data_IF_177595305979
#
_entry.id   IF_177595305979
#
_cell.length_a   1.000
_cell.length_b   1.000
_cell.length_c   1.000
_cell.angle_alpha   90.00
_cell.angle_beta   90.00
_cell.angle_gamma   90.00
#
_symmetry.space_group_name_H-M   'P 1'
#
loop_
_entity.id
_entity.type
_entity.pdbx_description
1 polymer ?
#
# COMPACT_ATOMS: atom_id res chain seq x y z
N UNK A 1 0.95 -16.61 2.26
CA UNK A 1 1.46 -17.27 0.85
C UNK A 1 0.83 -18.28 0.17
N UNK A 2 0.02 -19.51 0.63
CA UNK A 2 -0.42 -20.52 0.01
C UNK A 2 -2.37 -20.19 -0.12
N UNK A 3 -2.47 -19.03 0.61
CA UNK A 3 -3.91 -18.26 0.44
C UNK A 3 -4.20 -17.18 -0.42
N UNK A 4 -3.15 -17.02 -0.67
CA UNK A 4 -2.62 -15.34 -1.56
C UNK A 4 -2.24 -16.06 -3.09
N UNK A 5 -1.93 -17.42 -3.33
CA UNK A 5 -1.70 -17.61 -4.36
C UNK A 5 -3.09 -18.27 -4.58
N UNK A 6 -3.90 -18.89 -4.10
CA UNK A 6 -5.53 -19.01 -4.46
C UNK A 6 -6.09 -17.88 -5.22
N UNK A 7 -6.01 -16.19 -4.60
CA UNK A 7 -6.87 -15.56 -4.50
C UNK A 7 -6.22 -15.00 -6.48
N UNK A 8 -4.99 -15.21 -6.37
CA UNK A 8 -4.48 -14.74 -7.46
C UNK A 8 -5.16 -15.82 -8.95
N UNK A 9 -5.29 -17.27 -8.53
CA UNK A 9 -5.50 -18.39 -9.89
C UNK A 9 -6.58 -18.13 -10.55
N UNK A 10 -7.73 -17.47 -10.17
CA UNK A 10 -9.43 -16.70 -11.05
C UNK A 10 -8.39 -15.90 -12.11
N UNK A 11 -7.59 -14.59 -11.79
CA UNK A 11 -7.13 -14.07 -12.31
C UNK A 11 -6.01 -14.60 -13.55
N UNK A 12 -4.94 -15.54 -13.30
CA UNK A 12 -4.11 -16.38 -14.18
C UNK A 12 -4.86 -16.96 -14.71
N UNK A 13 -5.98 -17.95 -14.44
CA UNK A 13 -7.43 -18.25 -15.06
C UNK A 13 -8.22 -17.66 -16.35
N UNK A 14 -8.38 -16.15 -16.06
CA UNK A 14 -9.15 -15.48 -16.87
C UNK A 14 -7.70 -14.87 -17.96
N UNK A 15 -6.85 -14.34 -17.89
CA UNK A 15 -5.77 -14.46 -18.74
C UNK A 15 -5.17 -15.90 -19.45
N UNK A 16 -5.07 -16.79 -19.07
CA UNK A 16 -4.88 -18.00 -20.01
C UNK A 16 -6.28 -18.48 -21.43
N UNK A 17 -7.35 -17.84 -20.45
CA UNK A 17 -8.42 -18.31 -21.58
C UNK A 17 -9.03 -17.10 -22.56
N UNK A 18 -8.40 -16.34 -22.42
CA UNK A 18 -8.10 -15.10 -22.79
C UNK A 18 -6.74 -15.19 -24.04
N UNK A 19 -5.75 -16.11 -23.68
CA UNK A 19 -4.55 -16.43 -24.42
C UNK A 19 -3.53 -15.16 -24.51
N UNK A 20 -4.14 -14.80 -23.15
CA UNK A 20 -2.54 -13.69 -22.70
C UNK A 20 -1.15 -14.30 -22.11
N UNK A 21 -0.22 -14.16 -22.39
CA UNK A 21 0.97 -15.26 -21.34
C UNK A 21 1.06 -14.49 -20.73
N UNK A 22 1.24 -15.00 -19.34
CA UNK A 22 2.04 -14.49 -17.82
C UNK A 22 2.72 -15.17 -17.02
N UNK A 23 3.89 -14.37 -16.25
CA UNK A 23 4.53 -15.25 -15.69
C UNK A 23 4.19 -14.69 -14.47
N UNK A 24 4.32 -15.68 -13.30
CA UNK A 24 3.77 -15.02 -12.06
C UNK A 24 5.52 -15.14 -10.79
N UNK A 25 5.25 -14.33 -10.16
CA UNK A 25 6.41 -13.91 -9.36
C UNK A 25 5.67 -13.75 -7.76
N UNK A 26 6.36 -14.79 -6.71
CA UNK A 26 5.92 -15.19 -5.61
C UNK A 26 6.66 -15.07 -5.01
N UNK A 27 7.95 -15.15 -4.70
CA UNK A 27 9.22 -15.18 -4.11
C UNK A 27 9.40 -13.72 -3.54
N UNK A 28 8.99 -13.40 -2.03
CA UNK A 28 9.10 -12.34 -0.86
C UNK A 28 9.68 -12.84 0.23
N UNK A 29 10.87 -13.89 -0.13
CA UNK A 29 11.71 -14.65 0.70
C UNK A 29 12.30 -13.31 1.77
N UNK A 30 12.91 -12.64 0.87
CA UNK A 30 13.33 -11.11 1.32
C UNK A 30 12.67 -10.18 1.17
N UNK A 31 11.21 -10.23 1.64
CA UNK A 31 10.61 -9.14 1.71
C UNK A 31 9.95 -8.34 0.79
N UNK A 32 9.96 -6.94 1.05
CA UNK A 32 10.14 -5.74 0.22
C UNK A 32 11.63 -4.89 0.54
N UNK A 33 12.57 -5.99 -0.76
CA UNK A 33 14.03 -4.73 -0.17
C UNK A 33 14.59 -5.20 -1.67
N UNK A 34 15.41 -4.73 -1.84
CA UNK A 34 16.27 -4.30 -3.11
C UNK A 34 16.97 -5.58 -4.07
N UNK A 35 16.90 -6.86 -2.94
CA UNK A 35 16.83 -8.33 -3.66
C UNK A 35 15.51 -8.93 -4.39
N UNK A 36 14.77 -8.63 -4.03
CA UNK A 36 13.32 -9.07 -4.07
C UNK A 36 12.77 -8.62 -5.51
N UNK A 37 13.68 -6.78 -5.32
CA UNK A 37 13.04 -6.07 -6.59
C UNK A 37 14.21 -6.41 -7.60
N UNK A 38 15.33 -6.88 -7.27
CA UNK A 38 16.38 -7.13 -8.76
C UNK A 38 15.78 -8.79 -9.18
N UNK A 39 15.51 -9.80 -8.60
CA UNK A 39 14.79 -10.80 -8.79
C UNK A 39 13.41 -10.72 -9.77
N UNK A 40 12.97 -10.23 -9.14
CA UNK A 40 11.38 -9.51 -9.89
C UNK A 40 11.53 -8.95 -11.50
N UNK A 41 12.83 -8.18 -11.40
CA UNK A 41 13.13 -6.72 -12.56
C UNK A 41 13.68 -8.18 -13.53
N UNK A 42 14.60 -8.75 -13.03
CA UNK A 42 15.51 -9.80 -13.79
C UNK A 42 14.05 -10.79 -14.94
N UNK A 43 13.09 -11.17 -13.89
CA UNK A 43 12.16 -12.11 -14.34
C UNK A 43 11.14 -11.32 -15.58
N UNK A 44 10.84 -10.21 -15.07
CA UNK A 44 9.95 -9.35 -15.92
C UNK A 44 10.95 -8.96 -16.95
N UNK A 45 12.12 -8.75 -16.88
CA UNK A 45 12.93 -8.55 -18.37
C UNK A 45 13.04 -9.79 -19.55
N UNK A 46 13.63 -10.77 -18.76
CA UNK A 46 13.23 -12.08 -19.26
C UNK A 46 12.22 -12.18 -20.08
N UNK A 47 11.04 -12.44 -19.11
CA UNK A 47 9.69 -12.57 -19.72
C UNK A 47 9.58 -11.67 -20.57
N UNK A 48 9.95 -10.24 -21.29
CA UNK A 48 9.67 -9.04 -22.24
C UNK A 48 8.45 -8.74 -21.92
N UNK A 49 8.21 -8.98 -20.78
CA UNK A 49 6.41 -8.28 -20.59
C UNK A 49 6.20 -6.61 -20.83
N UNK A 50 5.14 -6.42 -21.40
CA UNK A 50 4.37 -5.62 -21.71
C UNK A 50 3.24 -4.69 -19.98
N UNK A 51 3.14 -5.30 -19.27
CA UNK A 51 2.30 -4.74 -18.34
C UNK A 51 2.74 -5.24 -16.92
N UNK A 52 2.12 -5.25 -15.98
CA UNK A 52 2.15 -5.99 -14.46
C UNK A 52 0.77 -5.71 -13.77
N UNK A 53 0.45 -6.90 -13.22
CA UNK A 53 -0.97 -7.09 -12.11
C UNK A 53 -0.59 -7.29 -10.62
N UNK A 54 -0.46 -6.22 -9.93
CA UNK A 54 0.04 -6.76 -8.70
C UNK A 54 -1.07 -7.37 -7.72
N UNK A 55 -0.72 -8.51 -7.39
CA UNK A 55 -2.17 -9.10 -6.55
C UNK A 55 -1.45 -9.32 -5.39
N UNK A 56 -1.93 -8.30 -3.95
CA UNK A 56 -1.73 -8.62 -2.78
C UNK A 56 -1.53 -7.74 -1.62
N UNK A 57 -0.94 -7.54 -0.75
CA UNK A 57 -0.26 -6.54 0.19
C UNK A 57 0.35 -5.41 0.01
N UNK A 58 0.61 -4.17 0.58
CA UNK A 58 1.72 -3.40 0.53
C UNK A 58 3.32 -3.87 -0.07
N UNK A 59 3.47 -5.37 0.16
CA UNK A 59 4.97 -5.51 -0.13
C UNK A 59 4.97 -6.09 -1.87
N UNK A 60 3.87 -6.67 -2.26
CA UNK A 60 3.70 -7.11 -3.69
C UNK A 60 2.95 -5.58 -4.44
N UNK A 61 2.27 -4.61 -3.90
CA UNK A 61 2.47 -3.26 -4.52
C UNK A 61 3.70 -2.63 -4.52
N UNK A 62 4.23 -2.58 -3.77
CA UNK A 62 5.56 -1.87 -3.83
C UNK A 62 6.67 -2.04 -4.86
N UNK A 63 7.00 -3.63 -4.97
CA UNK A 63 7.64 -4.47 -5.98
C UNK A 63 7.10 -3.84 -7.14
N UNK A 64 5.94 -4.30 -7.22
CA UNK A 64 5.30 -4.40 -8.83
C UNK A 64 5.12 -3.11 -9.36
N UNK A 65 4.90 -2.24 -8.09
CA UNK A 65 5.09 -0.44 -9.07
C UNK A 65 6.59 -0.05 -9.46
N UNK A 66 7.36 -0.80 -8.44
CA UNK A 66 8.65 -0.17 -8.52
C UNK A 66 9.51 -1.05 -10.31
N UNK A 67 9.45 -2.49 -10.40
CA UNK A 67 9.56 -3.32 -11.56
C UNK A 67 8.95 -2.74 -12.93
N UNK A 68 7.22 -1.90 -13.00
CA UNK A 68 6.83 -1.11 -13.70
C UNK A 68 7.96 0.20 -14.26
N UNK A 69 7.96 0.58 -13.00
CA UNK A 69 8.81 2.25 -12.82
C UNK A 69 10.11 2.05 -13.56
N UNK A 70 11.42 0.66 -13.49
CA UNK A 70 12.26 0.65 -13.62
C UNK A 70 12.61 -0.73 -14.82
N UNK A 71 11.37 -0.90 -15.18
CA UNK A 71 11.71 -2.00 -16.75
C UNK A 71 12.68 -1.34 -17.53
N UNK A 72 12.30 -0.40 -18.52
CA UNK A 72 13.00 0.70 -19.35
C UNK A 72 14.25 0.91 -18.74
N UNK A 73 14.18 1.00 -17.66
CA UNK A 73 15.62 1.87 -17.19
C UNK A 73 16.69 1.12 -17.79
N UNK A 74 17.74 1.36 -18.03
CA UNK A 74 19.16 1.38 -18.30
C UNK A 74 20.28 1.33 -17.37
N UNK A 75 20.14 2.25 -16.38
CA UNK A 75 21.07 2.82 -15.44
C UNK A 75 20.73 1.19 -14.47
N UNK A 76 21.79 1.33 -13.29
CA UNK A 76 21.70 0.44 -12.73
C UNK A 76 20.45 0.83 -11.29
N UNK A 77 19.77 0.10 -10.74
CA UNK A 77 18.50 -0.10 -10.04
C UNK A 77 18.67 0.87 -8.90
N UNK A 78 20.30 0.29 -8.16
CA UNK A 78 20.63 1.37 -6.91
C UNK A 78 20.54 2.62 -6.99
N UNK A 79 21.18 3.50 -8.31
CA UNK A 79 20.94 4.74 -8.74
C UNK A 79 19.40 5.23 -8.20
N UNK A 80 18.64 4.49 -8.86
CA UNK A 80 17.02 5.34 -7.85
C UNK A 80 16.87 4.74 -6.69
N UNK A 81 17.27 3.88 -6.32
CA UNK A 81 17.30 3.98 -4.81
C UNK A 81 18.32 4.54 -3.47
N UNK A 82 18.74 4.93 -4.41
CA UNK A 82 19.98 6.49 -4.04
C UNK A 82 19.59 7.85 -4.01
N UNK A 83 18.03 7.93 -4.81
CA UNK A 83 17.06 9.23 -5.06
C UNK A 83 17.63 9.44 -6.34
N UNK A 84 17.77 9.22 -7.54
CA UNK A 84 17.45 9.62 -8.86
C UNK A 84 16.00 9.43 -9.34
N UNK A 85 15.50 9.81 -9.85
CA UNK A 85 13.71 9.65 -10.39
C UNK A 85 14.16 8.52 -11.77
N UNK A 86 13.55 8.36 -12.15
CA UNK A 86 12.92 6.96 -13.34
C UNK A 86 12.50 8.01 -14.49
N UNK A 87 12.74 8.19 -15.57
CA UNK A 87 12.39 8.84 -16.34
C UNK A 87 12.03 8.31 -18.07
N UNK A 88 11.66 7.12 -17.53
CA UNK A 88 11.75 6.06 -19.12
C UNK A 88 10.55 5.66 -18.83
N UNK A 89 9.31 5.83 -20.02
CA UNK A 89 8.27 5.36 -20.07
C UNK A 89 7.83 4.11 -19.13
N UNK A 90 7.24 3.87 -18.51
CA UNK A 90 7.15 2.88 -17.32
C UNK A 90 5.83 1.62 -18.00
N UNK A 91 6.22 0.62 -17.56
CA UNK A 91 4.98 -0.18 -17.87
C UNK A 91 3.45 0.15 -16.92
N UNK A 92 2.39 -0.61 -17.95
CA UNK A 92 1.51 -0.19 -17.18
C UNK A 92 0.98 -0.89 -15.66
N UNK A 93 0.66 -0.66 -14.85
CA UNK A 93 0.22 -1.47 -13.34
C UNK A 93 -0.97 -1.18 -12.68
N UNK A 94 -1.60 -2.66 -12.95
CA UNK A 94 -3.11 -3.17 -11.97
C UNK A 94 -2.48 -3.29 -10.68
N UNK A 95 -3.20 -2.21 -9.60
CA UNK A 95 -2.97 -3.23 -8.35
C UNK A 95 -4.03 -4.00 -8.25
N UNK A 96 -3.98 -4.95 -7.30
CA UNK A 96 -5.06 -5.61 -6.68
C UNK A 96 -4.81 -5.74 -4.92
N UNK A 97 -5.39 -5.15 -4.26
CA UNK A 97 -5.15 -5.07 -2.98
C UNK A 97 -5.64 -6.58 -2.49
N UNK A 98 -4.75 -7.22 -1.62
CA UNK A 98 -5.48 -8.26 -0.83
C UNK A 98 -5.48 -7.73 0.94
N UNK A 99 -5.53 -6.70 1.46
CA UNK A 99 -5.62 -5.88 2.71
C UNK A 99 -6.24 -4.67 2.41
N UNK A 100 -6.89 -3.70 2.98
CA UNK A 100 -7.31 -2.39 3.16
C UNK A 100 -6.83 -1.68 3.52
N UNK A 101 -5.01 -1.84 3.35
CA UNK A 101 -3.91 -0.74 3.91
C UNK A 101 -3.12 -0.96 2.92
N UNK A 102 -3.54 -0.16 1.86
CA UNK A 102 -2.47 0.43 0.72
C UNK A 102 -2.19 1.94 0.77
N UNK A 103 -1.77 2.31 1.24
CA UNK A 103 -1.32 4.11 1.94
C UNK A 103 -0.31 4.47 0.39
N UNK A 104 0.24 3.77 -0.14
CA UNK A 104 1.10 4.33 -1.50
C UNK A 104 0.32 3.75 -2.66
N UNK A 105 -0.03 3.10 -2.60
CA UNK A 105 -0.86 3.18 -3.93
C UNK A 105 -1.07 3.94 -5.18
N UNK A 106 -1.92 5.18 -4.71
CA UNK A 106 -1.78 6.47 -5.35
C UNK A 106 -1.11 7.81 -4.95
N UNK A 107 0.52 6.94 -4.86
CA UNK A 107 1.05 8.16 -4.40
C UNK A 107 2.69 8.09 -5.67
N UNK A 108 3.73 8.57 -5.75
CA UNK A 108 4.86 8.40 -6.34
C UNK A 108 5.98 8.16 -5.45
N UNK A 109 5.33 7.23 -4.45
CA UNK A 109 6.37 6.64 -2.71
C UNK A 109 6.80 5.34 -3.25
N UNK A 110 7.74 5.16 -3.01
CA UNK A 110 7.70 3.41 -3.06
C UNK A 110 8.44 2.92 -2.02
N UNK A 111 8.00 2.33 -0.50
CA UNK A 111 9.11 2.28 0.41
C UNK A 111 9.81 0.72 0.31
N UNK A 112 10.87 1.40 0.51
CA UNK A 112 11.42 -0.67 -0.11
C UNK A 112 13.01 -0.85 1.04
N UNK A 113 13.32 -2.34 1.38
CA UNK A 113 14.62 -2.29 2.38
C UNK A 113 15.62 -2.20 1.28
N UNK A 114 16.84 -1.26 1.76
CA UNK A 114 18.04 -1.21 1.18
C UNK A 114 18.63 -2.48 1.25
N UNK A 115 19.25 -3.43 0.89
CA UNK A 115 19.95 -4.68 1.40
C UNK A 115 21.14 -4.46 1.26
N UNK A 116 21.90 -3.47 0.82
CA UNK A 116 22.92 -3.10 1.20
C UNK A 116 23.90 -2.76 2.81
N UNK A 117 22.40 -1.76 2.99
CA UNK A 117 22.66 -1.27 4.19
C UNK A 117 21.46 -1.18 5.38
N UNK A 118 20.33 -2.44 4.84
CA UNK A 118 19.10 -2.67 5.69
C UNK A 118 18.23 -1.82 6.36
N UNK A 119 18.73 -0.38 5.48
CA UNK A 119 17.55 0.67 5.84
C UNK A 119 16.54 0.73 4.74
N UNK A 120 14.86 1.51 5.33
CA UNK A 120 14.63 1.81 4.81
C UNK A 120 14.56 2.72 3.53
N UNK A 121 14.21 3.06 2.22
CA UNK A 121 14.89 3.97 1.48
C UNK A 121 13.39 3.85 1.22
N UNK A 122 12.62 5.21 0.58
CA UNK A 122 11.50 6.02 0.39
C UNK A 122 12.14 6.23 -1.28
N UNK A 123 11.07 5.33 -2.25
CA UNK A 123 11.88 5.77 -3.90
C UNK A 123 10.25 6.68 -4.35
N UNK A 124 11.21 7.28 -5.35
CA UNK A 124 9.91 8.01 -6.16
C UNK A 124 10.34 7.27 -7.11
N UNK A 125 8.96 6.94 -8.03
CA UNK A 125 8.72 6.98 -8.99
C UNK A 125 7.94 7.51 -9.82
N UNK A 126 7.78 7.65 -10.92
CA UNK A 126 6.98 8.41 -12.47
C UNK A 126 5.44 8.09 -11.89
N UNK A 127 5.00 9.36 -12.18
CA UNK A 127 3.45 9.77 -11.39
C UNK A 127 2.72 8.43 -12.83
N UNK A 128 1.21 8.32 -12.21
CA UNK A 128 0.55 7.41 -13.14
C UNK A 128 0.86 6.31 -13.72
N UNK A 129 1.45 5.28 -12.81
CA UNK A 129 2.19 3.93 -13.37
C UNK A 129 0.94 3.33 -12.93
N UNK A 130 0.23 3.55 -11.66
CA UNK A 130 -1.16 2.46 -11.13
C UNK A 130 -1.86 2.87 -12.69
N UNK A 131 -2.43 2.33 -13.37
CA UNK A 131 -3.85 2.49 -13.94
C UNK A 131 -5.04 2.32 -13.81
N UNK A 132 -5.55 1.23 -13.04
CA UNK A 132 -6.52 0.81 -12.54
C UNK A 132 -5.91 0.20 -11.13
N UNK A 133 -6.75 0.29 -9.94
CA UNK A 133 -7.03 -0.30 -8.52
C UNK A 133 -8.12 -0.74 -8.60
N UNK A 134 -8.24 -2.74 -8.88
CA UNK A 134 -9.53 -3.29 -8.18
C UNK A 134 -9.39 -3.64 -6.74
N UNK A 135 -10.94 -3.17 -6.09
CA UNK A 135 -11.02 -3.36 -5.15
C UNK A 135 -12.16 -4.16 -5.02
N UNK A 136 -11.42 -5.54 -4.70
CA UNK A 136 -12.59 -6.49 -3.97
C UNK A 136 -12.72 -6.56 -2.46
N UNK A 137 -13.69 -6.64 -1.93
CA UNK A 137 -13.89 -7.01 -0.35
C UNK A 137 -13.43 -8.88 -0.52
N UNK A 138 -13.99 -9.52 -0.92
CA UNK A 138 -13.43 -10.61 -1.29
C UNK A 138 -12.38 -11.25 -0.82
N UNK A 139 -11.16 -10.55 -1.81
CA UNK A 139 -9.35 -10.60 -1.48
C UNK A 139 -9.22 -10.69 0.11
N UNK A 140 -10.01 -10.04 0.68
CA UNK A 140 -9.88 -9.88 2.59
C UNK A 140 -10.09 -10.24 3.10
N UNK A 141 -11.38 -11.42 2.79
CA UNK A 141 -11.42 -12.78 3.93
C UNK A 141 -10.38 -13.84 4.05
N UNK A 142 -9.32 -13.25 3.81
CA UNK A 142 -8.70 -14.59 4.52
C UNK A 142 -7.38 -13.76 5.43
N UNK A 143 -8.01 -12.40 5.64
CA UNK A 143 -7.16 -12.02 6.66
C UNK A 143 -8.14 -12.43 8.11
N UNK A 144 -7.13 -12.79 9.22
CA UNK A 144 -7.70 -12.92 10.53
C UNK A 144 -7.94 -12.39 11.16
N UNK A 145 -9.04 -11.98 12.08
CA UNK A 145 -9.77 -11.11 12.88
C UNK A 145 -8.69 -10.21 14.04
N UNK A 146 -7.45 -10.78 14.27
CA UNK A 146 -6.42 -9.62 14.66
C UNK A 146 -5.67 -9.19 13.83
N UNK A 147 -5.35 -9.75 12.63
CA UNK A 147 -5.25 -8.77 11.28
C UNK A 147 -5.93 -7.86 11.21
N UNK A 148 -6.94 -7.88 10.87
CA UNK A 148 -8.45 -7.14 10.26
C UNK A 148 -8.04 -5.86 11.59
N UNK A 149 -8.44 -6.13 12.96
CA UNK A 149 -8.29 -5.23 13.83
C UNK A 149 -6.99 -4.08 14.28
N UNK A 150 -6.17 -4.81 13.99
CA UNK A 150 -4.82 -4.41 13.50
C UNK A 150 -4.34 -3.32 12.31
N UNK A 151 -5.11 -3.79 11.89
CA UNK A 151 -5.25 -2.98 9.95
C UNK A 151 -5.88 -1.76 10.38
N UNK A 152 -7.18 -2.28 10.52
CA UNK A 152 -8.24 -0.78 11.36
C UNK A 152 -7.76 -0.01 11.84
N UNK A 153 -6.86 -0.62 13.17
CA UNK A 153 -6.51 1.01 13.71
C UNK A 153 -5.31 1.98 12.95
N UNK A 154 -4.60 1.11 12.17
CA UNK A 154 -3.39 1.53 11.34
C UNK A 154 -4.29 2.56 10.27
N UNK A 155 -4.91 2.27 9.59
CA UNK A 155 -5.62 3.00 8.83
C UNK A 155 -6.25 4.34 9.42
N UNK A 156 -7.27 3.94 10.39
CA UNK A 156 -7.59 5.01 10.84
C UNK A 156 -6.61 5.70 11.43
N UNK A 157 -4.93 5.50 11.88
CA UNK A 157 -4.10 6.36 12.13
C UNK A 157 -3.64 7.29 10.84
N UNK A 158 -3.74 6.32 10.01
CA UNK A 158 -3.57 7.52 8.92
C UNK A 158 -4.43 8.43 8.09
N UNK A 159 -5.86 7.90 8.43
CA UNK A 159 -6.68 8.69 7.93
C UNK A 159 -6.71 10.10 8.38
N UNK A 160 -6.50 10.16 9.82
CA UNK A 160 -6.65 11.49 10.78
C UNK A 160 -4.74 11.99 10.77
N UNK A 161 -3.56 11.19 10.31
CA UNK A 161 -2.37 11.76 9.70
C UNK A 161 -2.47 12.91 8.34
N UNK A 162 -3.39 11.69 7.90
CA UNK A 162 -3.77 12.74 6.44
C UNK A 162 -4.85 14.17 6.25
N UNK A 163 -5.42 14.19 7.44
CA UNK A 163 -6.19 15.19 8.02
C UNK A 163 -5.56 16.13 8.54
N UNK A 164 -4.82 16.12 9.67
CA UNK A 164 -3.87 17.12 10.05
C UNK A 164 -2.63 17.32 9.38
N UNK A 165 -2.32 16.72 7.81
CA UNK A 165 -0.97 17.26 7.30
C UNK A 165 -1.20 18.52 6.99
N UNK A 166 -0.03 18.82 6.24
CA UNK A 166 0.17 19.89 6.03
C UNK A 166 -0.06 20.35 4.29
N UNK A 167 -0.19 19.30 3.70
CA UNK A 167 -0.94 19.45 2.34
C UNK A 167 -1.99 19.15 1.87
N UNK A 168 -2.90 19.06 3.40
CA UNK A 168 -4.15 19.28 3.31
C UNK A 168 -4.75 19.60 2.30
N UNK A 169 -6.08 19.34 1.60
CA UNK A 169 -7.01 20.15 0.70
C UNK A 169 -8.25 19.98 1.27
N UNK A 170 -9.59 20.46 0.29
CA UNK A 170 -11.05 19.78 -0.30
C UNK A 170 -10.97 18.40 -0.31
N UNK A 171 -10.36 17.65 -0.79
CA UNK A 171 -10.42 16.59 -1.50
C UNK A 171 -9.89 15.33 -0.76
N UNK A 172 -8.53 15.77 0.23
CA UNK A 172 -8.38 14.78 1.20
C UNK A 172 -9.43 15.17 2.46
N UNK A 173 -9.75 15.94 3.01
CA UNK A 173 -10.59 15.80 3.90
C UNK A 173 -12.20 15.29 3.81
N UNK A 174 -12.67 15.39 2.51
CA UNK A 174 -13.80 14.57 2.04
C UNK A 174 -13.72 13.04 2.17
N UNK A 175 -12.32 12.67 1.57
CA UNK A 175 -12.36 11.41 1.64
C UNK A 175 -11.67 10.74 3.13
N UNK A 176 -11.15 11.56 3.98
CA UNK A 176 -10.77 10.98 5.39
C UNK A 176 -12.03 11.10 6.18
N UNK A 177 -13.00 11.96 6.04
CA UNK A 177 -14.33 11.90 6.87
C UNK A 177 -14.97 10.83 6.76
N UNK A 178 -14.79 10.43 4.80
CA UNK A 178 -15.93 9.37 4.70
C UNK A 178 -15.13 8.04 5.16
N UNK A 179 -13.77 8.19 4.98
CA UNK A 179 -13.11 6.55 5.74
C UNK A 179 -13.51 6.52 6.90
N UNK A 180 -13.63 7.51 7.39
CA UNK A 180 -13.44 7.49 9.23
C UNK A 180 -14.68 6.90 9.41
N UNK A 181 -15.93 7.51 9.03
CA UNK A 181 -17.11 7.12 9.18
C UNK A 181 -16.88 5.60 9.06
N UNK A 182 -16.79 5.12 7.85
CA UNK A 182 -17.16 3.55 7.33
C UNK A 182 -16.02 2.69 8.09
N UNK A 183 -15.01 2.92 8.65
CA UNK A 183 -14.13 2.55 9.47
C UNK A 183 -14.97 2.18 11.07
N UNK A 184 -15.08 3.62 11.52
CA UNK A 184 -16.12 3.49 12.88
C UNK A 184 -17.14 2.14 12.57
N UNK A 185 -18.09 2.49 11.78
CA UNK A 185 -18.98 1.74 11.42
C UNK A 185 -18.70 -0.09 11.80
N UNK A 186 -17.55 -0.42 10.57
CA UNK A 186 -16.77 -1.69 10.58
C UNK A 186 -16.35 -1.96 12.49
N UNK A 187 -16.27 -0.96 12.85
CA UNK A 187 -15.57 -1.37 14.58
C UNK A 187 -16.49 -1.75 15.32
N UNK A 188 -17.84 -1.10 15.10
CA UNK A 188 -18.72 -0.72 15.78
C UNK A 188 -19.86 -2.58 15.32
N UNK A 189 -19.38 -2.82 14.80
CA UNK A 189 -20.04 -4.30 14.32
C UNK A 189 -21.28 -4.20 12.92
N UNK A 190 -21.63 -2.68 13.41
CA UNK A 190 -22.89 -2.37 12.35
C UNK A 190 -24.20 -2.79 13.28
N UNK A 191 -23.89 -2.72 14.31
CA UNK A 191 -25.11 -2.96 15.40
C UNK A 191 -26.00 -1.56 15.71
N UNK A 192 -25.37 -0.46 15.83
CA UNK A 192 -25.89 0.78 16.17
C UNK A 192 -26.84 1.42 15.46
N UNK A 193 -26.55 0.90 14.10
CA UNK A 193 -27.17 1.67 12.78
C UNK A 193 -28.16 0.85 11.80
N UNK A 194 -28.75 -0.32 11.75
CA UNK A 194 -29.54 -1.08 10.68
C UNK A 194 -28.43 -0.99 10.02
N UNK A 195 -27.55 -1.33 9.70
CA UNK A 195 -26.14 -1.04 8.62
C UNK A 195 -26.02 -2.69 7.82
N UNK A 196 -26.54 -2.31 6.98
CA UNK A 196 -26.54 -4.14 7.01
C UNK A 196 -25.52 -4.82 5.81
N UNK A 197 -24.63 -3.57 5.44
CA UNK A 197 -23.07 -4.01 4.85
C UNK A 197 -22.27 -4.82 5.53
N UNK A 198 -21.69 -5.87 5.04
CA UNK A 198 -20.43 -6.55 5.33
C UNK A 198 -19.34 -5.65 6.06
N UNK A 199 -18.87 -6.17 7.32
CA UNK A 199 -18.15 -5.44 7.60
C UNK A 199 -16.27 -5.55 6.50
N UNK A 200 -16.47 -6.43 6.09
CA UNK A 200 -15.29 -6.30 4.75
C UNK A 200 -15.59 -4.99 3.83
N UNK A 201 -16.98 -5.05 3.47
CA UNK A 201 -17.13 -3.89 2.43
C UNK A 201 -16.71 -2.52 2.34
N UNK A 202 -17.36 -2.32 4.04
CA UNK A 202 -17.16 -1.51 4.64
C UNK A 202 -15.32 -0.74 4.93
N UNK A 203 -14.72 -1.86 5.25
CA UNK A 203 -13.37 -1.64 5.84
C UNK A 203 -12.24 -1.51 4.28
N UNK A 204 -12.84 -2.28 3.19
CA UNK A 204 -12.47 -1.85 1.66
C UNK A 204 -12.36 -0.72 1.39
N UNK A 205 -14.24 0.08 1.21
CA UNK A 205 -14.15 1.32 1.02
C UNK A 205 -13.83 2.41 1.98
N UNK A 206 -13.63 1.96 3.23
CA UNK A 206 -12.81 2.31 4.56
C UNK A 206 -11.09 2.90 3.79
N UNK A 207 -10.87 1.74 3.73
CA UNK A 207 -9.24 1.75 3.33
C UNK A 207 -8.63 2.12 1.85
N UNK A 208 -9.45 2.13 0.85
CA UNK A 208 -9.28 3.28 -0.30
C UNK A 208 -9.47 4.35 -0.18
N UNK A 209 -10.33 4.77 0.05
CA UNK A 209 -10.51 6.00 0.63
C UNK A 209 -9.79 6.74 1.60
N UNK A 210 -8.66 6.21 2.89
CA UNK A 210 -7.74 6.68 3.22
C UNK A 210 -6.48 6.26 1.95
N UNK A 211 -6.66 5.83 1.34
CA UNK A 211 -5.23 5.43 0.12
C UNK A 211 -5.05 6.61 -0.62
N UNK A 212 -6.50 7.06 -1.01
CA UNK A 212 -6.79 8.47 -2.14
C UNK A 212 -6.66 9.62 -1.08
N UNK A 213 -6.62 9.39 0.26
CA UNK A 213 -6.33 10.95 1.15
C UNK A 213 -4.96 11.07 1.17
N UNK A 214 -4.32 10.20 1.98
CA UNK A 214 -2.61 9.96 1.58
C UNK A 214 -2.09 10.23 0.28
N UNK A 215 -2.75 10.07 -1.02
CA UNK A 215 -2.02 10.70 -2.64
C UNK A 215 -2.60 11.89 -2.43
N UNK A 216 -3.57 12.34 -1.87
CA UNK A 216 -3.89 13.54 -2.36
C UNK A 216 -3.06 14.96 -1.47
N UNK A 217 -2.52 14.43 -0.05
CA UNK A 217 -2.52 14.72 1.03
C UNK A 217 -0.23 14.42 1.19
N UNK A 218 -0.69 13.95 2.29
CA UNK A 218 1.07 13.43 2.62
C UNK A 218 1.12 11.97 3.82
N UNK A 219 1.60 10.94 4.05
CA UNK A 219 1.57 10.34 5.31
C UNK A 219 1.98 11.23 6.46
N UNK A 220 1.88 10.53 6.89
CA UNK A 220 2.35 11.31 8.57
C UNK A 220 3.27 10.52 9.10
N UNK A 221 3.75 11.16 10.49
CA UNK A 221 5.30 10.78 10.80
C UNK A 221 4.84 9.32 11.57
N UNK A 222 3.70 8.96 12.19
CA UNK A 222 3.69 7.78 13.13
C UNK A 222 3.57 6.28 11.99
N UNK A 223 3.22 6.81 10.86
CA UNK A 223 3.18 5.77 9.71
C UNK A 223 4.90 5.64 9.45
N UNK A 224 5.67 6.81 9.31
CA UNK A 224 6.95 6.78 8.51
C UNK A 224 7.33 6.27 9.55
N UNK A 225 7.21 6.44 10.52
CA UNK A 225 8.29 6.39 11.67
C UNK A 225 8.17 4.25 11.65
N UNK A 226 6.29 4.10 11.83
CA UNK A 226 6.29 2.55 12.28
C UNK A 226 6.87 1.84 10.77
N UNK A 227 6.90 2.19 9.58
CA UNK A 227 7.48 1.73 8.83
C UNK A 227 9.15 1.28 8.81
N UNK A 228 9.99 2.44 8.96
CA UNK A 228 11.47 2.36 9.52
C UNK A 228 11.60 1.31 11.11
N UNK A 229 11.03 1.18 11.76
CA UNK A 229 11.39 0.69 13.10
C UNK A 229 10.63 -0.92 12.61
N UNK A 230 9.33 -1.17 12.04
CA UNK A 230 9.49 -2.46 12.02
C UNK A 230 10.39 -2.84 10.58
N UNK A 231 10.68 -2.41 9.50
CA UNK A 231 11.64 -3.18 8.64
C UNK A 231 13.12 -3.04 9.20
N UNK A 232 13.56 -2.55 10.55
CA UNK A 232 15.07 -2.72 11.62
C UNK A 232 14.16 -3.63 12.56
N UNK A 233 13.54 -4.15 13.04
CA UNK A 233 13.19 -4.52 14.63
C UNK A 233 12.43 -5.87 14.13
N UNK A 234 11.54 -6.58 12.81
CA UNK A 234 10.98 -7.14 13.00
C UNK A 234 9.17 -6.94 13.70
N UNK A 235 8.91 -5.95 14.35
CA UNK A 235 8.06 -5.29 14.59
C UNK A 235 6.48 -5.58 13.85
N UNK A 236 5.56 -5.81 14.35
CA UNK A 236 4.39 -5.22 13.68
C UNK A 236 3.88 -4.02 13.29
N UNK A 237 4.11 -3.93 11.78
CA UNK A 237 3.96 -2.03 11.74
C UNK A 237 2.56 -1.38 12.34
N UNK A 238 1.41 -2.37 12.18
CA UNK A 238 0.59 -1.56 13.09
C UNK A 238 0.43 -1.50 14.36
N UNK A 239 1.15 -2.55 15.26
CA UNK A 239 1.11 -1.97 16.69
C UNK A 239 1.96 -0.80 16.90
N UNK A 240 3.02 -0.83 16.29
CA UNK A 240 3.94 0.71 15.88
C UNK A 240 3.13 1.70 16.18
N UNK A 241 2.42 1.81 14.75
CA UNK A 241 1.31 3.06 14.56
C UNK A 241 0.76 3.25 16.06
N UNK A 242 -0.06 2.50 16.23
CA UNK A 242 -1.11 2.59 16.99
C UNK A 242 -0.51 2.99 18.74
N UNK A 243 0.71 2.78 19.00
CA UNK A 243 1.60 2.97 19.96
C UNK A 243 1.87 4.61 19.70
N UNK A 244 2.22 4.98 18.33
CA UNK A 244 2.83 6.56 18.04
C UNK A 244 1.70 7.08 18.28
N UNK A 245 0.44 6.63 17.43
CA UNK A 245 -0.56 7.66 17.36
C UNK A 245 -0.70 9.02 18.49
N UNK A 246 -1.00 8.01 20.00
CA UNK A 246 -1.21 9.34 21.02
C UNK A 246 -0.38 10.20 21.01
N UNK A 247 0.77 10.15 20.78
CA UNK A 247 1.84 11.07 21.15
C UNK A 247 2.14 11.97 19.93
N UNK A 248 1.90 11.40 18.70
CA UNK A 248 1.43 12.12 17.16
C UNK A 248 0.58 13.35 17.48
N UNK A 249 -0.64 12.97 18.24
CA UNK A 249 -1.99 13.60 18.13
C UNK A 249 -1.81 14.75 19.19
N UNK A 250 -1.00 14.17 19.98
CA UNK A 250 -0.97 15.57 21.65
C UNK A 250 0.34 16.55 20.96
N UNK A 251 1.30 16.03 19.97
CA UNK A 251 2.23 17.24 19.56
C UNK A 251 1.77 17.93 18.69
N UNK A 252 0.35 17.31 17.38
CA UNK A 252 0.25 18.29 16.34
C UNK A 252 -1.31 19.12 17.10
N UNK A 253 -1.99 19.07 18.30
CA UNK A 253 -2.57 19.01 19.16
C UNK A 253 -1.93 20.64 20.14
N UNK A 254 -0.48 20.81 20.44
CA UNK A 254 0.38 21.02 21.04
C UNK A 254 1.13 22.87 20.09
N UNK A 255 1.29 22.42 18.44
CA UNK A 255 1.91 22.72 18.02
C UNK A 255 1.25 23.49 16.72
N UNK A 256 0.37 22.61 16.41
CA UNK A 256 -0.16 22.90 15.07
C UNK A 256 -1.95 23.30 14.64
N UNK A 257 -2.32 22.76 15.95
CA UNK A 257 -3.93 22.23 15.24
C UNK A 257 -4.94 23.62 15.77
N UNK A 258 -4.88 24.20 14.60
CA UNK A 258 -6.36 24.99 14.44
C UNK A 258 -7.50 23.56 13.97
N UNK A 259 -7.20 22.52 13.59
CA UNK A 259 -8.13 21.90 12.97
C UNK A 259 -8.35 20.55 14.29
N UNK A 260 -7.50 20.29 14.69
CA UNK A 260 -8.30 19.15 16.49
C UNK A 260 -8.84 19.74 17.17
#
# INVERSE_FOLDING_TARGET
>A
ILQEVKLAEKIIQNLNERKIENFTFSDFSDGCSTKTLQRALTLAKEGHIHGIICVGGLKAMNIGRMVSALFNEVHDMYNFIDGAVPNTAALPCICVPTTFRSPFVFTSECPIIDSRCNQLKLVHIQNNIVKLVLEDPNMMLTLTENQRTAMMLEVLCQAVEAYISQKENFFSDMFVEKAVELIGYAMDGATSLEITTPQEILLAQGGIMTSIANGASALGLASLLSMTISARYKISKSLISTILFPYIIEDAVQFKAERL
#
